data_IF_918243310491
#
_entry.id   IF_918243310491
#
_cell.length_a   1.000
_cell.length_b   1.000
_cell.length_c   1.000
_cell.angle_alpha   90.00
_cell.angle_beta   90.00
_cell.angle_gamma   90.00
#
_symmetry.space_group_name_H-M   'P 1'
#
loop_
_entity.id
_entity.type
_entity.pdbx_description
1 polymer ?
#
# COMPACT_ATOMS: atom_id res chain seq x y z
N UNK A 1 0.65 -13.17 21.19
CA UNK A 1 -0.25 -12.50 20.88
C UNK A 1 -1.62 -12.74 20.45
N UNK A 2 -2.26 -13.59 21.66
CA UNK A 2 -3.93 -14.41 21.69
C UNK A 2 -4.05 -13.88 23.26
N UNK A 3 -3.48 -13.45 24.55
CA UNK A 3 -3.35 -13.55 25.43
C UNK A 3 -4.79 -13.04 26.12
N UNK A 4 -4.62 -11.68 24.95
CA UNK A 4 -6.18 -10.84 25.24
C UNK A 4 -7.56 -11.49 24.68
N UNK A 5 -7.11 -12.09 23.92
CA UNK A 5 -8.52 -13.19 23.50
C UNK A 5 -9.13 -14.13 24.77
N UNK A 6 -8.32 -15.01 25.01
CA UNK A 6 -8.42 -15.64 26.49
C UNK A 6 -8.92 -15.18 27.57
N UNK A 7 -8.09 -14.13 27.73
CA UNK A 7 -8.47 -12.78 29.21
C UNK A 7 -9.89 -12.41 28.51
N UNK A 8 -10.67 -12.03 27.35
CA UNK A 8 -11.67 -11.33 26.90
C UNK A 8 -12.91 -12.80 27.35
N UNK A 9 -12.43 -14.17 26.60
CA UNK A 9 -13.73 -15.35 26.98
C UNK A 9 -13.58 -15.35 28.56
N UNK A 10 -12.81 -15.11 29.46
CA UNK A 10 -12.59 -15.28 30.77
C UNK A 10 -13.09 -14.22 31.62
N UNK A 11 -12.18 -13.57 31.85
CA UNK A 11 -12.32 -12.73 32.95
C UNK A 11 -13.06 -11.26 32.29
N UNK A 12 -13.48 -11.01 31.15
CA UNK A 12 -14.02 -9.90 30.61
C UNK A 12 -15.07 -10.42 29.63
N UNK A 13 -15.65 -11.59 30.36
CA UNK A 13 -16.86 -12.35 29.31
C UNK A 13 -18.18 -11.47 29.16
N UNK A 14 -18.41 -10.58 30.56
CA UNK A 14 -19.52 -9.68 29.83
C UNK A 14 -19.60 -8.57 28.80
N UNK A 15 -18.29 -8.42 28.28
CA UNK A 15 -18.27 -7.58 26.85
C UNK A 15 -19.06 -8.34 26.03
N UNK A 16 -19.41 -9.50 26.26
CA UNK A 16 -20.53 -10.25 25.22
C UNK A 16 -21.83 -9.46 24.58
N UNK A 17 -21.93 -8.79 25.78
CA UNK A 17 -22.99 -8.05 26.06
C UNK A 17 -22.67 -5.87 25.12
N UNK A 18 -23.16 -5.71 23.99
CA UNK A 18 -22.65 -4.77 23.43
C UNK A 18 -22.92 -3.85 24.07
N UNK A 19 -24.04 -3.53 25.21
CA UNK A 19 -23.82 -2.62 25.55
C UNK A 19 -23.31 -2.60 26.95
N UNK A 20 -22.08 -3.63 27.61
CA UNK A 20 -21.46 -3.30 28.66
C UNK A 20 -20.00 -3.13 28.44
N UNK A 21 -19.79 -3.36 26.79
CA UNK A 21 -18.37 -2.84 26.00
C UNK A 21 -17.72 -1.96 26.79
N UNK A 22 -18.11 -0.95 26.72
CA UNK A 22 -17.79 0.36 27.15
C UNK A 22 -17.01 0.32 28.51
N UNK A 23 -18.42 -0.26 29.22
CA UNK A 23 -18.06 -0.90 30.76
C UNK A 23 -16.42 -1.39 30.86
N UNK A 24 -16.67 -2.53 30.10
CA UNK A 24 -15.24 -3.59 30.49
C UNK A 24 -14.59 -3.44 29.47
N UNK A 25 -14.17 -2.45 28.66
CA UNK A 25 -12.67 -2.10 28.12
C UNK A 25 -12.58 -1.29 28.87
N UNK A 26 -12.82 -0.08 29.43
CA UNK A 26 -12.46 0.90 30.75
C UNK A 26 -11.52 0.17 31.65
N UNK A 27 -12.20 -0.72 32.15
CA UNK A 27 -11.08 -1.53 33.39
C UNK A 27 -9.88 -2.38 32.91
N UNK A 28 -9.90 -2.23 31.76
CA UNK A 28 -8.42 -2.76 30.84
C UNK A 28 -7.19 -1.41 30.88
N UNK A 29 -6.48 -1.95 31.48
CA UNK A 29 -5.28 -0.55 31.57
C UNK A 29 -4.87 -0.45 30.30
N UNK A 30 -4.58 0.34 29.75
CA UNK A 30 -3.84 1.04 28.49
C UNK A 30 -4.68 0.69 27.06
N UNK A 31 -5.86 0.31 27.53
CA UNK A 31 -7.23 0.68 25.99
C UNK A 31 -8.07 1.36 26.48
N UNK A 32 -8.04 2.16 25.13
CA UNK A 32 -8.38 3.05 24.55
C UNK A 32 -9.40 2.61 23.75
N UNK A 33 -10.49 3.64 23.37
CA UNK A 33 -11.22 3.66 22.60
C UNK A 33 -11.07 4.33 21.49
N UNK A 34 -11.21 3.63 20.00
CA UNK A 34 -11.10 4.05 18.75
C UNK A 34 -9.29 3.70 18.53
N UNK A 35 -8.89 3.52 19.79
CA UNK A 35 -7.00 3.67 19.58
C UNK A 35 -6.70 1.72 19.76
N UNK A 36 -6.58 1.22 20.38
CA UNK A 36 -7.03 0.07 20.96
C UNK A 36 -7.71 -0.84 21.05
N UNK A 37 -9.07 -0.43 20.53
CA UNK A 37 -10.03 -1.26 20.34
C UNK A 37 -11.28 -0.83 19.94
N UNK A 38 -12.40 -1.14 18.75
CA UNK A 38 -13.58 -0.37 18.60
C UNK A 38 -15.03 -0.98 18.64
N UNK A 39 -15.82 -0.64 19.57
CA UNK A 39 -17.12 -0.74 19.33
C UNK A 39 -18.21 -0.58 18.41
N UNK A 40 -18.13 -1.76 17.30
CA UNK A 40 -18.85 -1.82 16.08
C UNK A 40 -20.98 -2.18 16.16
N UNK A 41 -21.41 -1.36 16.76
CA UNK A 41 -23.02 -2.13 16.49
C UNK A 41 -23.66 -2.64 15.17
N UNK A 42 -23.26 -1.86 13.98
CA UNK A 42 -23.57 -2.27 12.76
C UNK A 42 -22.58 -2.57 11.88
N UNK A 43 -21.57 -3.59 11.88
CA UNK A 43 -20.76 -4.13 10.85
C UNK A 43 -21.74 -4.92 9.90
N UNK A 44 -20.92 -4.92 8.97
CA UNK A 44 -21.12 -5.58 7.76
C UNK A 44 -20.10 -6.42 7.22
N UNK A 45 -20.28 -8.28 6.77
CA UNK A 45 -19.25 -8.56 6.32
C UNK A 45 -19.23 -8.34 4.56
N UNK A 46 -17.79 -7.59 4.39
CA UNK A 46 -17.42 -7.85 2.84
C UNK A 46 -17.47 -9.08 1.98
N UNK A 47 -17.96 -8.94 0.78
CA UNK A 47 -18.43 -9.80 0.39
C UNK A 47 -16.91 -10.04 -0.99
N UNK A 48 -16.79 -11.46 -1.46
CA UNK A 48 -15.29 -11.84 -2.07
C UNK A 48 -15.31 -10.80 -3.31
N UNK A 49 -16.28 -10.05 -3.75
CA UNK A 49 -16.15 -9.09 -4.91
C UNK A 49 -15.55 -7.98 -4.40
N UNK A 50 -15.49 -7.24 -3.03
CA UNK A 50 -14.80 -6.35 -2.23
C UNK A 50 -13.24 -6.27 -1.66
N UNK A 51 -13.07 -7.34 -2.00
CA UNK A 51 -11.27 -7.77 -1.70
C UNK A 51 -10.70 -8.87 -2.23
N UNK A 52 -9.71 -8.86 -2.43
CA UNK A 52 -8.44 -10.74 -2.44
C UNK A 52 -7.88 -10.61 -1.20
N UNK A 53 -7.81 -11.90 -1.51
CA UNK A 53 -7.09 -12.67 -0.33
C UNK A 53 -5.71 -13.49 -1.16
N UNK A 54 -4.87 -12.56 -0.18
CA UNK A 54 -3.28 -13.52 -0.73
C UNK A 54 -2.93 -14.83 0.01
N UNK A 55 -3.83 -15.97 0.31
CA UNK A 55 -3.54 -16.73 1.31
C UNK A 55 -1.88 -17.28 1.83
N UNK A 56 -0.84 -16.93 0.31
CA UNK A 56 0.01 -17.55 0.51
C UNK A 56 0.94 -16.38 1.35
N UNK A 57 0.74 -15.62 1.21
CA UNK A 57 1.24 -14.07 1.87
C UNK A 57 0.64 -13.69 3.21
N UNK A 58 -0.45 -13.94 3.22
CA UNK A 58 -1.42 -13.64 4.49
C UNK A 58 -1.83 -12.16 4.26
N UNK A 59 -1.84 -11.49 3.07
CA UNK A 59 -2.60 -9.89 3.36
C UNK A 59 -4.09 -10.17 2.57
N UNK A 60 -4.98 -9.07 2.89
CA UNK A 60 -6.10 -8.45 1.84
C UNK A 60 -5.49 -7.67 1.39
N UNK A 61 -6.58 -7.39 0.18
CA UNK A 61 -6.48 -5.82 -0.37
C UNK A 61 -7.74 -5.47 -1.14
N UNK A 62 -8.02 -3.80 -0.32
CA UNK A 62 -9.00 -3.81 -0.54
C UNK A 62 -9.77 -2.93 -1.75
N UNK A 63 -10.94 -3.30 -2.42
CA UNK A 63 -11.04 -2.96 -3.71
C UNK A 63 -11.10 -1.21 -3.82
N UNK A 64 -11.99 -1.02 -2.62
CA UNK A 64 -12.08 0.45 -2.76
C UNK A 64 -11.96 0.95 -1.10
N UNK A 65 -11.10 2.46 -1.50
CA UNK A 65 -10.51 2.90 -0.24
C UNK A 65 -11.44 3.53 1.01
N UNK A 66 -11.39 2.77 2.35
CA UNK A 66 -11.58 2.94 3.26
C UNK A 66 -12.04 5.00 3.65
N UNK A 67 -13.03 4.65 4.25
CA UNK A 67 -13.29 6.52 4.42
C UNK A 67 -12.32 6.45 6.14
N UNK A 68 -12.43 7.61 6.57
CA UNK A 68 -11.09 7.83 7.78
C UNK A 68 -11.80 7.08 8.86
N UNK A 69 -13.14 7.07 9.40
CA UNK A 69 -14.30 7.14 10.35
C UNK A 69 -14.58 5.73 10.03
N UNK A 70 -14.00 4.34 8.52
CA UNK A 70 -14.67 3.13 8.90
C UNK A 70 -13.92 2.51 9.57
N UNK A 71 -13.75 1.17 10.35
CA UNK A 71 -13.22 0.74 10.82
C UNK A 71 -12.87 -1.04 9.99
N UNK A 72 -12.51 -1.53 10.01
CA UNK A 72 -11.82 -3.06 9.38
C UNK A 72 -11.20 -3.58 10.42
N UNK A 73 -11.95 -4.68 10.52
CA UNK A 73 -11.30 -6.38 11.26
C UNK A 73 -11.86 -7.56 10.49
N UNK A 74 -11.02 -8.70 11.14
CA UNK A 74 -11.01 -10.27 10.02
C UNK A 74 -11.14 -11.26 11.02
N UNK A 75 -11.94 -11.97 10.68
CA UNK A 75 -11.32 -13.05 11.76
C UNK A 75 -11.21 -14.08 10.61
N UNK A 76 -10.19 -15.08 10.32
CA UNK A 76 -9.34 -16.11 9.88
C UNK A 76 -9.04 -17.08 10.99
N UNK A 77 -8.71 -18.18 9.80
CA UNK A 77 -8.05 -19.51 10.03
C UNK A 77 -7.14 -20.25 9.32
N UNK A 78 -5.66 -20.28 9.86
CA UNK A 78 -4.51 -20.79 9.26
C UNK A 78 -4.54 -22.28 9.68
N UNK A 79 -3.39 -23.01 9.15
CA UNK A 79 -2.27 -24.03 9.48
C UNK A 79 -1.20 -23.73 9.35
N UNK A 80 -0.95 -24.68 10.54
CA UNK A 80 0.59 -24.58 11.05
C UNK A 80 1.52 -25.74 11.66
N UNK A 81 2.25 -26.46 10.71
CA UNK A 81 2.50 -27.56 11.19
C UNK A 81 1.71 -28.75 11.52
N UNK A 82 0.57 -29.08 10.30
CA UNK A 82 -0.53 -29.44 10.75
C UNK A 82 -1.79 -29.20 11.65
N UNK A 83 -1.36 -28.13 12.53
CA UNK A 83 -2.75 -27.42 13.67
C UNK A 83 -3.65 -26.53 12.92
N UNK A 84 -4.49 -26.26 12.90
CA UNK A 84 -4.98 -25.22 12.78
C UNK A 84 -5.53 -24.13 14.02
N UNK A 85 -5.35 -23.05 13.80
CA UNK A 85 -5.57 -21.65 14.21
C UNK A 85 -6.66 -20.36 14.12
N UNK A 86 -7.17 -20.08 14.77
CA UNK A 86 -8.58 -19.52 14.56
C UNK A 86 -7.90 -18.18 15.08
N UNK A 87 -7.83 -16.94 14.38
CA UNK A 87 -7.44 -15.43 15.05
C UNK A 87 -9.10 -15.02 14.49
N UNK A 88 -9.63 -13.98 15.62
CA UNK A 88 -11.18 -13.55 15.38
C UNK A 88 -12.05 -14.76 15.49
N UNK A 89 -13.08 -14.56 15.53
CA UNK A 89 -14.43 -15.14 15.59
C UNK A 89 -15.08 -15.24 14.41
N UNK A 90 -15.44 -16.32 14.10
CA UNK A 90 -16.66 -16.30 12.96
C UNK A 90 -18.41 -16.20 13.39
N UNK A 91 -19.18 -15.98 12.98
CA UNK A 91 -20.80 -15.98 13.10
C UNK A 91 -21.19 -17.07 13.35
N UNK A 92 -20.71 -18.09 13.02
CA UNK A 92 -20.98 -19.52 13.18
C UNK A 92 -20.44 -19.89 14.75
N UNK A 93 -19.65 -19.32 15.28
CA UNK A 93 -19.16 -19.77 16.61
C UNK A 93 -20.43 -19.00 17.86
N UNK A 94 -20.94 -17.94 17.38
CA UNK A 94 -21.55 -17.33 18.31
C UNK A 94 -23.07 -18.51 18.70
N UNK A 95 -23.42 -18.83 19.50
CA UNK A 95 -24.39 -19.55 20.14
C UNK A 95 -25.50 -18.98 20.32
N UNK A 96 -25.65 -17.89 20.74
CA UNK A 96 -26.89 -17.30 21.58
C UNK A 96 -26.78 -15.60 20.89
N UNK A 97 -28.05 -15.28 20.22
CA UNK A 97 -28.56 -13.95 19.89
C UNK A 97 -28.37 -12.95 20.08
N UNK A 98 -27.70 -11.99 19.82
CA UNK A 98 -27.31 -10.76 20.64
C UNK A 98 -25.59 -10.79 21.51
N UNK A 99 -25.54 -11.44 21.39
CA UNK A 99 -23.59 -11.24 21.43
C UNK A 99 -22.77 -10.81 20.55
N UNK A 100 -22.08 -10.05 21.09
CA UNK A 100 -20.69 -9.77 19.87
C UNK A 100 -19.77 -10.58 20.21
N UNK A 101 -19.26 -10.31 18.71
CA UNK A 101 -18.45 -11.11 17.84
C UNK A 101 -16.98 -10.43 18.51
N UNK A 102 -15.90 -11.27 18.90
CA UNK A 102 -14.73 -10.69 18.85
C UNK A 102 -13.75 -10.92 17.58
N UNK A 103 -13.05 -9.80 16.78
CA UNK A 103 -12.38 -9.60 15.64
C UNK A 103 -11.27 -8.79 16.08
N UNK A 104 -10.68 -9.28 14.79
CA UNK A 104 -8.98 -8.78 14.68
C UNK A 104 -9.03 -7.10 14.40
N UNK A 105 -9.03 -6.43 15.15
CA UNK A 105 -9.13 -5.01 14.28
C UNK A 105 -7.39 -4.78 13.33
N UNK A 106 -7.99 -4.48 12.21
CA UNK A 106 -7.23 -3.77 11.45
C UNK A 106 -6.98 -2.65 10.92
N UNK A 107 -7.95 -1.76 11.10
CA UNK A 107 -7.98 0.05 11.28
C UNK A 107 -8.92 -0.07 12.11
N UNK A 108 -8.36 0.98 12.55
CA UNK A 108 -9.33 1.80 13.80
C UNK A 108 -9.68 3.25 13.15
N UNK A 109 -10.50 4.16 13.90
CA UNK A 109 -10.97 4.89 13.92
C UNK A 109 -9.76 6.58 14.31
N UNK A 110 -8.77 5.68 14.78
CA UNK A 110 -7.48 7.18 15.18
C UNK A 110 -6.59 7.39 14.54
N UNK A 111 -6.85 6.74 13.10
CA UNK A 111 -5.49 6.60 12.55
C UNK A 111 -4.21 6.93 12.78
N UNK A 112 -4.26 6.58 13.36
CA UNK A 112 -2.57 6.86 14.79
C UNK A 112 -1.28 6.33 14.16
N UNK A 113 0.05 6.35 14.24
CA UNK A 113 0.94 5.58 13.91
C UNK A 113 0.88 4.98 15.40
N UNK A 114 0.80 5.29 16.63
CA UNK A 114 0.84 4.83 18.24
C UNK A 114 -0.18 3.78 18.39
N UNK A 115 -0.92 3.74 17.13
CA UNK A 115 -1.63 2.35 17.31
C UNK A 115 -1.29 0.95 17.13
N UNK A 116 -1.26 0.15 17.67
CA UNK A 116 -0.99 -1.83 17.57
C UNK A 116 -1.29 -1.69 16.05
N UNK A 117 -2.56 -1.41 15.80
CA UNK A 117 -2.82 -2.22 14.24
C UNK A 117 -2.14 -0.85 13.44
N UNK A 118 -1.54 -0.10 14.04
CA UNK A 118 -0.99 0.32 12.64
C UNK A 118 0.26 -0.55 11.82
N UNK A 119 0.91 -1.16 12.41
CA UNK A 119 1.63 -2.05 11.90
C UNK A 119 1.14 -3.17 10.66
N UNK A 120 -0.03 -3.02 11.02
CA UNK A 120 -0.67 -4.67 10.24
C UNK A 120 -1.13 -3.75 8.87
N UNK A 121 -1.25 -2.55 8.51
CA UNK A 121 -1.32 -1.77 6.90
C UNK A 121 -0.12 -1.79 6.51
N UNK A 122 -0.29 -2.26 5.23
CA UNK A 122 1.41 -2.72 4.33
C UNK A 122 1.51 -1.59 3.40
N UNK A 123 2.69 -0.73 3.85
CA UNK A 123 3.48 0.39 3.54
C UNK A 123 4.67 0.07 2.23
N UNK A 124 4.35 -1.09 1.90
CA UNK A 124 5.17 -1.78 1.05
C UNK A 124 4.80 -1.98 -0.65
N UNK A 125 3.50 -0.96 -0.66
CA UNK A 125 2.81 -2.16 -1.87
C UNK A 125 2.82 -0.39 -2.77
N UNK A 126 3.08 0.03 -4.24
CA UNK A 126 2.78 0.68 -5.05
C UNK A 126 1.62 1.13 -6.23
N UNK A 127 1.05 1.75 -6.24
CA UNK A 127 0.16 1.44 -7.67
C UNK A 127 1.00 2.34 -8.72
N UNK A 128 0.70 1.69 -10.28
CA UNK A 128 1.54 1.98 -10.95
C UNK A 128 0.15 2.76 -12.16
N UNK A 129 -1.27 2.92 -11.29
CA UNK A 129 -2.25 3.50 -11.62
C UNK A 129 -2.52 3.05 -13.07
N UNK A 130 -2.55 1.67 -13.38
CA UNK A 130 -2.65 1.34 -14.52
C UNK A 130 -2.82 -0.06 -14.24
N UNK A 131 -3.66 -0.84 -15.53
CA UNK A 131 -4.27 -1.93 -15.47
C UNK A 131 -3.95 -3.29 -16.31
N UNK A 132 -3.89 -4.27 -16.05
CA UNK A 132 -3.78 -4.94 -17.33
C UNK A 132 -2.43 -5.33 -17.68
N UNK A 133 -1.28 -4.87 -16.59
CA UNK A 133 -0.06 -4.94 -17.42
C UNK A 133 0.63 -5.98 -17.31
N UNK A 134 1.27 -5.75 -19.01
CA UNK A 134 1.98 -6.72 -18.84
C UNK A 134 3.72 -6.86 -18.81
N UNK A 135 4.10 -8.20 -18.19
CA UNK A 135 5.32 -8.36 -18.51
C UNK A 135 5.79 -8.19 -19.70
N UNK A 136 5.80 -8.16 -20.19
CA UNK A 136 6.42 -8.24 -21.96
C UNK A 136 7.19 -6.65 -21.53
N UNK A 137 8.59 -6.31 -21.73
CA UNK A 137 9.41 -5.06 -21.83
C UNK A 137 8.82 -4.11 -20.35
N UNK A 138 7.82 -5.11 -19.28
CA UNK A 138 8.17 -4.11 -18.08
C UNK A 138 9.75 -3.97 -17.55
N UNK A 139 9.78 -2.54 -17.16
CA UNK A 139 11.15 -2.06 -16.73
C UNK A 139 10.81 -1.35 -15.16
N UNK A 140 11.10 -1.45 -14.28
CA UNK A 140 11.08 -1.15 -12.90
C UNK A 140 13.10 -0.57 -12.49
N UNK A 141 12.78 0.53 -11.81
CA UNK A 141 13.89 0.71 -11.34
C UNK A 141 13.60 1.82 -9.96
N UNK A 142 14.64 1.74 -9.01
CA UNK A 142 14.28 2.09 -7.59
C UNK A 142 15.95 3.16 -7.95
N UNK A 143 15.75 4.82 -7.57
CA UNK A 143 16.75 5.91 -7.83
C UNK A 143 16.70 6.33 -6.73
N UNK A 144 17.67 6.90 -6.27
CA UNK A 144 17.66 8.01 -4.95
C UNK A 144 18.81 9.54 -5.99
N UNK A 145 18.12 10.19 -5.33
CA UNK A 145 18.56 11.61 -5.57
C UNK A 145 20.06 11.84 -4.45
N UNK A 146 21.04 12.17 -5.10
CA UNK A 146 22.14 12.16 -4.49
C UNK A 146 22.15 13.72 -3.74
N UNK A 147 21.68 14.27 -2.57
CA UNK A 147 22.48 15.11 -1.85
C UNK A 147 23.60 16.65 -2.72
N UNK A 148 24.60 16.02 -3.47
CA UNK A 148 25.94 16.75 -3.53
C UNK A 148 25.82 16.86 -4.98
N UNK A 149 24.99 16.22 -5.99
CA UNK A 149 25.47 16.47 -7.46
C UNK A 149 23.77 16.43 -7.56
N UNK A 150 22.55 16.25 -7.00
CA UNK A 150 21.05 16.27 -7.56
C UNK A 150 21.08 15.40 -8.69
N UNK A 151 21.95 14.31 -8.75
CA UNK A 151 21.44 13.60 -9.73
C UNK A 151 20.56 11.86 -8.96
N UNK A 152 20.21 11.28 -9.85
CA UNK A 152 19.34 10.31 -9.57
C UNK A 152 20.48 8.96 -9.56
N UNK A 153 20.90 8.39 -8.54
CA UNK A 153 21.71 7.12 -8.92
C UNK A 153 20.82 5.95 -8.35
N UNK A 154 21.04 4.88 -8.83
CA UNK A 154 20.79 3.61 -8.73
C UNK A 154 20.99 2.71 -7.54
N UNK A 155 21.57 3.27 -6.62
CA UNK A 155 22.81 2.94 -5.62
C UNK A 155 22.77 3.99 -4.49
N UNK A 156 23.05 3.09 -3.42
CA UNK A 156 23.36 4.30 -2.13
C UNK A 156 25.09 4.61 -2.09
N UNK A 157 25.70 5.71 -2.33
CA UNK A 157 27.77 5.63 -2.33
C UNK A 157 27.99 5.18 -1.70
N UNK A 158 27.32 4.92 -0.20
CA UNK A 158 27.71 4.69 0.97
C UNK A 158 27.55 3.77 1.91
N UNK A 159 27.90 2.80 2.48
CA UNK A 159 28.24 1.30 3.44
C UNK A 159 28.09 0.37 3.03
N UNK A 160 27.54 -0.67 3.42
CA UNK A 160 27.96 -2.30 2.97
C UNK A 160 27.38 -2.32 1.43
N UNK A 161 26.14 -1.67 0.91
CA UNK A 161 25.41 -1.41 -0.18
C UNK A 161 25.88 -0.67 -1.27
N UNK A 162 26.90 0.12 -0.69
CA UNK A 162 27.79 1.34 -2.23
C UNK A 162 28.19 0.51 -3.35
N UNK A 163 27.66 0.89 -4.52
CA UNK A 163 27.52 0.12 -5.88
C UNK A 163 26.68 -0.63 -6.12
N UNK A 164 25.50 -0.98 -5.00
CA UNK A 164 24.77 -2.01 -5.26
C UNK A 164 23.59 -1.73 -5.38
N UNK A 165 22.94 -1.76 -6.75
CA UNK A 165 21.52 -1.57 -7.38
C UNK A 165 20.60 -1.46 -6.40
N UNK A 166 19.75 -0.16 -5.83
CA UNK A 166 18.99 -0.44 -5.08
C UNK A 166 17.84 -1.32 -5.37
N UNK A 167 17.33 -1.86 -6.50
CA UNK A 167 16.59 -3.12 -6.82
C UNK A 167 17.01 -4.25 -6.00
N UNK A 168 18.03 -4.60 -6.12
CA UNK A 168 18.47 -5.78 -5.58
C UNK A 168 18.41 -5.58 -4.15
N UNK A 169 19.13 -4.16 -3.45
CA UNK A 169 19.08 -4.33 -2.08
C UNK A 169 17.51 -4.42 -1.27
N UNK A 170 16.07 -4.35 -2.23
CA UNK A 170 15.13 -4.16 -1.85
C UNK A 170 14.38 -5.77 -2.03
N UNK A 171 15.58 -6.51 -2.75
CA UNK A 171 15.31 -7.84 -3.00
C UNK A 171 14.14 -8.10 -3.86
N UNK A 172 13.90 -6.68 -5.46
CA UNK A 172 13.58 -7.05 -6.64
C UNK A 172 14.17 -7.35 -7.75
N UNK A 173 15.18 -8.05 -7.45
CA UNK A 173 16.49 -8.58 -8.72
C UNK A 173 16.93 -9.61 -7.51
N UNK A 174 16.52 -11.06 -7.49
CA UNK A 174 16.89 -12.26 -7.10
C UNK A 174 16.98 -13.31 -8.37
N UNK A 175 16.16 -12.87 -9.18
CA UNK A 175 15.94 -13.95 -10.05
C UNK A 175 16.86 -13.63 -11.72
N UNK A 176 17.21 -14.84 -12.39
CA UNK A 176 17.26 -14.10 -13.76
C UNK A 176 15.54 -14.29 -14.82
N UNK A 177 15.94 -14.06 -15.60
CA UNK A 177 15.03 -13.82 -16.92
C UNK A 177 14.14 -15.33 -17.28
N UNK A 178 15.19 -16.37 -16.87
CA UNK A 178 14.63 -17.86 -16.45
C UNK A 178 13.73 -18.66 -15.10
N UNK A 179 14.02 -17.04 -14.46
CA UNK A 179 12.82 -17.10 -13.04
C UNK A 179 13.79 -17.94 -12.43
N UNK A 180 15.03 -18.31 -12.64
CA UNK A 180 16.34 -19.11 -11.60
C UNK A 180 16.45 -17.95 -10.79
N UNK A 181 17.22 -18.72 -9.55
CA UNK A 181 18.16 -17.94 -8.95
C UNK A 181 19.47 -17.31 -9.44
N UNK A 182 19.44 -15.81 -8.78
CA UNK A 182 20.73 -14.72 -10.01
C UNK A 182 20.41 -14.04 -10.45
N UNK A 183 20.71 -12.55 -9.89
CA UNK A 183 20.25 -11.29 -10.66
C UNK A 183 20.34 -11.00 -11.21
N UNK A 184 19.91 -9.99 -12.27
CA UNK A 184 20.44 -10.04 -13.89
C UNK A 184 20.52 -8.22 -13.86
N UNK A 185 20.14 -7.82 -13.18
CA UNK A 185 20.07 -6.12 -12.80
C UNK A 185 18.07 -5.74 -13.43
N UNK A 186 17.40 -6.44 -13.44
CA UNK A 186 15.75 -6.70 -13.87
C UNK A 186 15.52 -6.60 -12.92
N UNK A 187 14.17 -5.91 -12.92
CA UNK A 187 13.11 -6.05 -12.07
C UNK A 187 12.33 -7.65 -12.21
N UNK A 188 12.25 -8.58 -11.22
CA UNK A 188 11.52 -9.43 -11.28
C UNK A 188 9.80 -9.81 -10.99
N UNK A 189 9.82 -9.51 -12.15
CA UNK A 189 7.71 -10.03 -12.56
C UNK A 189 7.56 -11.18 -12.36
N UNK A 190 6.71 -11.01 -11.10
CA UNK A 190 6.07 -12.61 -10.28
C UNK A 190 5.28 -11.87 -10.15
N UNK A 191 3.98 -12.35 -10.58
CA UNK A 191 2.74 -11.97 -10.48
C UNK A 191 1.98 -12.90 -9.13
N UNK A 192 1.90 -12.55 -8.45
CA UNK A 192 1.42 -12.57 -7.24
C UNK A 192 2.11 -12.82 -5.88
N UNK A 193 3.33 -12.10 -6.24
CA UNK A 193 4.79 -11.78 -5.27
C UNK A 193 5.47 -10.10 -5.33
N UNK A 194 5.66 -10.08 -6.87
CA UNK A 194 6.48 -8.63 -6.25
C UNK A 194 5.41 -7.90 -7.58
N UNK A 195 4.41 -8.41 -7.71
CA UNK A 195 3.53 -7.62 -9.07
C UNK A 195 1.98 -8.41 -9.06
N UNK A 196 1.08 -7.26 -8.54
CA UNK A 196 -0.38 -7.64 -9.13
C UNK A 196 -0.60 -7.16 -10.87
N UNK A 197 -0.29 -7.83 -12.16
CA UNK A 197 -0.67 -7.40 -13.27
C UNK A 197 -2.01 -6.30 -13.36
N UNK A 198 -3.40 -7.22 -12.90
CA UNK A 198 -4.65 -6.68 -13.09
C UNK A 198 -4.95 -5.28 -12.55
N UNK A 199 -4.17 -5.36 -11.26
CA UNK A 199 -4.50 -3.41 -10.71
C UNK A 199 -3.27 -2.56 -10.95
N UNK A 200 -2.26 -3.26 -11.38
CA UNK A 200 -0.64 -2.69 -11.58
C UNK A 200 -0.19 -1.72 -10.57
N UNK A 201 0.12 -3.12 -9.25
CA UNK A 201 0.29 -2.78 -7.81
C UNK A 201 1.67 -3.16 -7.96
N UNK A 202 2.98 -2.36 -7.27
CA UNK A 202 4.31 -3.54 -6.96
C UNK A 202 4.19 -3.60 -5.57
N UNK A 203 4.71 -5.02 -4.89
CA UNK A 203 4.97 -5.41 -4.11
C UNK A 203 6.39 -5.02 -3.73
N UNK A 204 6.68 -4.37 -2.78
CA UNK A 204 8.12 -4.87 -1.98
C UNK A 204 8.45 -6.12 -1.07
N UNK A 205 9.50 -7.10 -1.71
CA UNK A 205 9.29 -8.49 -0.48
C UNK A 205 10.33 -7.90 0.50
N UNK A 206 10.07 -6.90 1.47
CA UNK A 206 10.41 -6.15 2.61
C UNK A 206 9.38 -5.33 3.35
N UNK A 207 9.25 -5.16 4.71
CA UNK A 207 8.22 -4.61 5.20
C UNK A 207 8.50 -3.03 4.91
N UNK A 208 9.70 -2.62 5.41
CA UNK A 208 10.54 -1.53 4.94
C UNK A 208 11.05 -0.90 4.37
N UNK A 209 10.92 -0.49 3.16
CA UNK A 209 12.19 -0.85 1.90
C UNK A 209 12.95 0.05 2.57
N UNK A 210 12.44 1.39 2.46
CA UNK A 210 13.43 2.85 2.65
C UNK A 210 13.64 3.04 3.78
N UNK A 211 13.16 2.07 5.24
CA UNK A 211 13.31 2.22 6.43
C UNK A 211 14.22 1.50 7.08
N UNK A 212 13.93 0.78 8.00
CA UNK A 212 14.19 -0.09 8.65
C UNK A 212 15.04 -1.28 7.52
N UNK A 213 14.81 -2.01 7.18
CA UNK A 213 15.66 -2.92 5.93
C UNK A 213 16.28 -2.16 5.41
N UNK A 214 16.53 -0.44 4.66
CA UNK A 214 17.40 0.12 4.03
C UNK A 214 18.54 0.29 5.27
N UNK A 215 18.41 0.67 6.48
CA UNK A 215 19.39 1.07 7.69
C UNK A 215 20.14 -0.47 7.88
N UNK A 216 19.19 -1.61 7.87
CA UNK A 216 20.21 -2.91 8.06
C UNK A 216 21.06 -3.39 6.55
N UNK A 217 20.26 -2.76 5.40
CA UNK A 217 21.31 -2.78 4.51
C UNK A 217 22.35 -2.48 4.60
N UNK A 218 22.52 -0.68 4.53
CA UNK A 218 23.40 0.21 4.66
C UNK A 218 24.75 -0.46 5.99
N UNK A 219 24.20 -1.02 7.31
CA UNK A 219 25.11 -1.53 8.32
C UNK A 219 26.12 -0.40 8.99
N UNK A 220 25.42 0.22 8.90
CA UNK A 220 26.50 1.67 9.99
C UNK A 220 25.06 2.57 10.37
N UNK A 221 24.54 3.23 11.48
CA UNK A 221 23.74 4.01 11.93
C UNK A 221 23.68 5.36 11.32
N UNK A 222 25.35 5.89 11.43
CA UNK A 222 25.36 7.02 11.22
C UNK A 222 25.78 7.50 9.77
N UNK A 223 25.28 6.31 9.27
CA UNK A 223 25.46 6.82 7.93
C UNK A 223 23.90 6.42 7.16
N UNK A 224 23.05 5.17 7.83
CA UNK A 224 21.95 5.04 7.82
C UNK A 224 20.81 6.50 7.83
N UNK A 225 21.24 7.26 8.71
CA UNK A 225 20.72 8.71 9.15
C UNK A 225 20.58 9.18 7.90
N UNK A 226 21.61 9.35 7.15
CA UNK A 226 21.65 10.29 6.31
C UNK A 226 20.27 9.84 5.29
N UNK A 227 19.96 8.27 4.82
CA UNK A 227 19.61 7.89 3.55
C UNK A 227 18.40 7.42 3.83
N UNK A 228 18.30 6.82 5.14
CA UNK A 228 16.44 6.26 5.22
C UNK A 228 15.33 7.45 5.43
N UNK A 229 14.51 7.31 4.98
CA UNK A 229 13.47 7.78 5.40
C UNK A 229 12.25 7.05 6.26
N UNK A 230 12.59 6.84 7.63
CA UNK A 230 11.63 5.97 8.69
C UNK A 230 10.08 6.74 8.60
N UNK A 231 10.24 7.77 8.45
CA UNK A 231 8.91 8.57 8.73
C UNK A 231 7.73 8.89 7.71
N UNK A 232 8.09 7.06 6.69
CA UNK A 232 7.42 6.83 5.93
C UNK A 232 6.10 5.86 7.01
N UNK A 233 7.17 5.63 7.69
CA UNK A 233 6.27 3.97 8.34
C UNK A 233 5.38 4.48 9.19
N UNK A 234 6.55 5.07 10.26
CA UNK A 234 6.27 5.85 11.85
C UNK A 234 5.69 7.02 11.99
N UNK A 235 4.89 7.22 10.79
CA UNK A 235 4.41 8.78 10.89
C UNK A 235 3.16 8.45 10.14
N UNK A 236 2.16 9.88 9.76
CA UNK A 236 1.01 10.10 9.12
C UNK A 236 1.43 10.51 7.51
N UNK A 237 0.69 10.14 7.01
CA UNK A 237 1.15 10.98 5.10
C UNK A 237 1.64 12.24 5.42
N UNK A 238 0.82 12.84 5.90
CA UNK A 238 1.15 14.73 6.21
C UNK A 238 2.76 14.64 7.10
N UNK A 239 3.31 14.15 7.63
CA UNK A 239 4.36 13.82 8.15
C UNK A 239 5.56 14.08 7.38
N UNK A 240 5.41 12.87 6.69
CA UNK A 240 5.88 12.56 5.95
C UNK A 240 6.61 13.26 4.71
N UNK A 241 5.45 13.99 4.08
CA UNK A 241 5.39 14.97 3.31
C UNK A 241 6.06 15.72 3.60
N UNK A 242 5.89 16.55 4.72
CA UNK A 242 6.51 17.59 5.31
C UNK A 242 8.50 17.17 5.28
N UNK A 243 8.49 16.09 5.81
CA UNK A 243 10.23 15.63 5.21
C UNK A 243 10.42 15.78 4.21
N UNK A 244 11.04 17.17 3.45
CA UNK A 244 11.01 16.69 2.44
C UNK A 244 12.49 16.44 2.31
N UNK A 245 13.76 16.64 2.71
CA UNK A 245 14.68 16.33 3.16
C UNK A 245 15.01 14.85 2.63
N UNK A 246 14.16 14.20 3.28
CA UNK A 246 14.42 12.83 3.38
C UNK A 246 13.72 11.73 1.63
N UNK A 247 12.85 12.72 1.43
CA UNK A 247 12.11 12.53 0.05
C UNK A 247 12.61 12.33 -1.18
N UNK A 248 14.32 11.51 -1.11
CA UNK A 248 14.69 11.36 -2.15
C UNK A 248 14.50 10.33 -3.26
N UNK A 249 13.96 9.59 -3.03
CA UNK A 249 13.72 7.78 -3.61
C UNK A 249 12.70 8.22 -4.77
N UNK A 250 12.80 7.52 -6.29
CA UNK A 250 11.81 7.93 -6.91
C UNK A 250 12.27 6.14 -7.55
N UNK A 251 10.82 5.74 -7.93
CA UNK A 251 10.40 4.54 -8.62
C UNK A 251 9.95 5.01 -10.11
N UNK A 252 10.98 4.29 -11.07
CA UNK A 252 10.74 4.87 -12.57
C UNK A 252 11.05 3.90 -13.41
N UNK A 253 10.33 4.16 -14.45
CA UNK A 253 10.12 2.44 -15.42
C UNK A 253 9.15 2.98 -16.73
N UNK A 254 9.16 1.96 -17.33
CA UNK A 254 8.18 1.58 -18.27
C UNK A 254 7.13 0.37 -18.66
N UNK A 255 6.61 0.48 -18.86
CA UNK A 255 5.08 -0.81 -18.52
C UNK A 255 4.51 -0.68 -20.06
N UNK A 256 3.49 -1.76 -20.15
CA UNK A 256 2.50 -1.82 -21.40
C UNK A 256 1.37 -2.52 -20.48
N UNK A 257 0.11 -1.61 -20.80
CA UNK A 257 -0.95 -2.12 -20.39
C UNK A 257 -1.88 -2.50 -21.29
N UNK A 258 -3.12 -3.78 -21.02
CA UNK A 258 -3.82 -3.56 -22.15
C UNK A 258 -4.92 -2.68 -22.47
N UNK A 259 -5.24 -1.81 -21.46
CA UNK A 259 -5.85 -1.01 -21.89
C UNK A 259 -5.18 0.51 -21.67
N UNK A 260 -4.33 0.45 -23.01
CA UNK A 260 -3.04 1.34 -23.37
C UNK A 260 -3.61 2.66 -23.48
N UNK A 261 -4.72 3.13 -23.40
CA UNK A 261 -5.88 4.57 -23.81
C UNK A 261 -5.98 4.62 -22.32
N UNK A 262 -6.68 4.13 -21.14
CA UNK A 262 -7.19 4.55 -20.12
C UNK A 262 -6.08 4.55 -19.19
N UNK A 263 -5.80 6.21 -18.76
CA UNK A 263 -5.10 6.24 -17.00
C UNK A 263 -5.71 6.41 -16.48
N UNK A 264 -5.58 5.83 -14.80
CA UNK A 264 -6.48 6.50 -13.59
C UNK A 264 -4.98 6.68 -13.15
N UNK A 265 -6.16 8.69 -12.56
CA UNK A 265 -5.71 8.72 -12.18
C UNK A 265 -5.37 9.10 -10.06
N UNK A 266 -5.96 7.98 -9.55
CA UNK A 266 -5.71 7.98 -8.46
C UNK A 266 -6.32 8.93 -7.53
N UNK A 267 -7.49 9.70 -8.04
CA UNK A 267 -7.86 10.33 -7.30
C UNK A 267 -9.95 10.39 -8.11
N UNK A 268 -10.47 10.90 -7.10
CA UNK A 268 -12.44 11.01 -7.59
C UNK A 268 -12.44 12.57 -7.46
N UNK A 269 -13.65 12.95 -8.10
CA UNK A 269 -14.44 13.93 -8.04
C UNK A 269 -13.25 15.16 -8.58
N UNK A 270 -12.29 15.05 -9.60
CA UNK A 270 -11.17 15.72 -9.76
C UNK A 270 -12.11 17.25 -10.69
N UNK A 271 -11.21 18.13 -10.29
CA UNK A 271 -11.95 19.72 -10.63
C UNK A 271 -12.17 19.71 -11.96
N UNK A 272 -13.25 19.64 -12.96
CA UNK A 272 -12.75 20.34 -14.45
C UNK A 272 -11.86 21.11 -15.05
N UNK A 273 -11.15 20.71 -15.65
CA UNK A 273 -10.32 21.82 -16.47
C UNK A 273 -8.78 21.38 -15.70
N UNK A 274 -8.39 20.49 -14.55
CA UNK A 274 -7.42 20.81 -13.92
C UNK A 274 -6.87 19.49 -14.40
N UNK A 275 -6.87 18.52 -15.27
CA UNK A 275 -6.48 17.61 -15.98
C UNK A 275 -5.54 18.42 -16.97
N UNK A 276 -4.36 17.85 -17.51
CA UNK A 276 -2.89 18.09 -18.41
C UNK A 276 -2.30 17.36 -18.87
N UNK A 277 -2.53 16.77 -20.23
CA UNK A 277 -2.15 15.53 -20.52
C UNK A 277 -1.04 16.04 -21.54
N UNK A 278 0.39 15.86 -22.14
CA UNK A 278 1.54 15.66 -22.56
C UNK A 278 1.92 14.14 -23.47
N UNK A 279 2.23 14.40 -24.53
CA UNK A 279 2.38 12.89 -25.28
C UNK A 279 4.34 13.17 -25.71
N UNK A 280 5.00 13.21 -25.62
CA UNK A 280 6.44 13.37 -25.97
C UNK A 280 6.79 14.57 -26.12
N UNK A 281 6.38 15.09 -24.68
CA UNK A 281 6.44 17.17 -24.75
C UNK A 281 5.20 17.71 -25.18
N UNK A 282 4.55 17.13 -26.05
CA UNK A 282 3.42 18.06 -26.86
C UNK A 282 2.13 17.83 -25.63
N UNK A 283 2.21 19.35 -25.99
CA UNK A 283 0.20 19.05 -25.07
C UNK A 283 -0.96 18.44 -25.88
N UNK A 284 -1.52 17.71 -25.47
CA UNK A 284 -2.78 17.32 -26.07
C UNK A 284 -3.91 17.86 -25.62
N UNK A 285 -5.14 18.08 -26.64
CA UNK A 285 -5.87 18.53 -26.43
C UNK A 285 -7.40 17.95 -26.01
N UNK A 286 -8.05 18.10 -25.36
CA UNK A 286 -8.93 17.72 -24.12
C UNK A 286 -10.64 17.46 -25.22
N UNK A 287 -10.95 16.29 -25.59
CA UNK A 287 -11.98 15.89 -26.23
C UNK A 287 -11.72 16.67 -27.92
N UNK A 288 -10.47 16.29 -28.26
CA UNK A 288 -9.54 15.94 -29.30
C UNK A 288 -8.74 14.60 -29.78
N UNK A 289 -8.44 14.62 -28.49
CA UNK A 289 -6.74 13.79 -28.60
C UNK A 289 -7.01 12.75 -27.61
N UNK A 290 -7.79 13.52 -25.88
CA UNK A 290 -8.12 12.56 -25.04
C UNK A 290 -9.73 13.04 -24.18
N UNK A 291 -10.17 12.40 -23.25
CA UNK A 291 -10.81 12.66 -22.83
C UNK A 291 -11.14 12.68 -21.29
N UNK A 292 -11.84 13.26 -20.46
CA UNK A 292 -11.66 13.01 -18.76
C UNK A 292 -12.61 12.06 -18.32
N UNK A 293 -12.75 11.18 -17.30
CA UNK A 293 -13.79 11.02 -16.56
C UNK A 293 -13.44 11.70 -15.47
N UNK A 294 -13.93 12.98 -14.69
CA UNK A 294 -13.44 13.91 -13.70
C UNK A 294 -14.36 13.35 -12.06
N UNK A 295 -15.30 12.64 -12.17
CA UNK A 295 -16.06 11.99 -11.57
C UNK A 295 -15.17 10.80 -11.06
N UNK A 296 -14.53 9.65 -12.51
CA UNK A 296 -14.17 8.50 -11.73
C UNK A 296 -12.43 8.82 -11.87
N UNK A 297 -12.07 10.22 -12.37
CA UNK A 297 -10.79 10.28 -12.50
C UNK A 297 -10.25 9.57 -13.45
N UNK A 298 -10.35 9.39 -14.57
CA UNK A 298 -10.09 8.76 -15.53
C UNK A 298 -10.05 9.34 -16.93
N UNK A 299 -8.98 9.65 -17.02
CA UNK A 299 -8.45 9.99 -19.15
C UNK A 299 -7.89 8.73 -19.93
N UNK A 300 -8.87 9.26 -20.98
CA UNK A 300 -9.13 7.90 -21.75
C UNK A 300 -8.26 9.12 -23.40
N UNK A 301 -7.09 8.41 -23.77
CA UNK A 301 -6.39 8.71 -24.71
C UNK A 301 -7.39 8.40 -26.26
N UNK A 302 -8.17 9.17 -27.07
CA UNK A 302 -8.83 8.88 -28.25
C UNK A 302 -8.02 8.85 -29.32
N UNK A 303 -6.23 9.91 -29.43
CA UNK A 303 -5.54 9.63 -30.59
C UNK A 303 -4.97 8.32 -30.56
N UNK A 304 -5.35 7.71 -31.54
CA UNK A 304 -4.67 5.94 -31.80
C UNK A 304 -3.24 6.74 -32.57
N UNK A 305 -2.53 7.05 -32.80
CA UNK A 305 -1.14 7.50 -33.25
C UNK A 305 -0.48 7.49 -32.09
N UNK A 306 -0.91 8.37 -30.94
CA UNK A 306 -0.03 8.54 -29.94
C UNK A 306 0.02 7.06 -29.28
N UNK A 307 -0.99 6.03 -28.58
CA UNK A 307 -0.78 4.56 -28.53
C UNK A 307 0.15 4.23 -28.91
N UNK A 308 -0.08 3.45 -30.44
CA UNK A 308 0.28 2.90 -31.27
C UNK A 308 2.23 3.51 -31.55
N UNK A 309 2.20 4.48 -31.55
CA UNK A 309 3.41 4.79 -31.24
C UNK A 309 4.25 4.44 -30.17
N UNK A 310 3.70 4.77 -29.47
CA UNK A 310 4.79 4.17 -27.88
C UNK A 310 4.79 5.13 -26.86
N UNK A 311 4.53 6.12 -27.72
CA UNK A 311 4.92 7.55 -27.30
C UNK A 311 3.95 7.82 -25.54
N UNK A 312 5.73 8.61 -24.70
CA UNK A 312 5.46 8.41 -23.26
C UNK A 312 3.84 9.31 -23.13
N UNK A 313 3.59 9.21 -22.20
CA UNK A 313 2.50 10.29 -21.99
C UNK A 313 2.35 10.68 -20.24
N UNK A 314 2.13 11.94 -20.19
CA UNK A 314 2.44 12.43 -18.76
C UNK A 314 0.89 13.33 -18.12
N UNK A 315 0.35 12.65 -17.54
CA UNK A 315 -0.72 13.46 -16.72
C UNK A 315 -0.55 14.15 -15.91
N UNK A 316 -1.08 15.30 -15.25
CA UNK A 316 -0.37 16.91 -14.54
C UNK A 316 -2.15 16.90 -13.97
N UNK A 317 -2.02 16.86 -12.52
CA UNK A 317 -3.20 17.36 -11.83
C UNK A 317 -2.57 18.84 -11.48
N UNK A 318 -3.54 19.83 -12.12
CA UNK A 318 -3.20 21.42 -11.51
C UNK A 318 -4.15 21.49 -10.20
N UNK A 319 -3.80 21.12 -9.08
CA UNK A 319 -4.49 22.01 -7.84
C UNK A 319 -4.05 23.62 -7.96
N UNK A 320 -5.97 24.13 -8.03
CA UNK A 320 -5.74 25.16 -8.14
C UNK A 320 -6.20 25.15 -6.17
N UNK A 321 -5.19 25.72 -5.77
CA UNK A 321 -5.44 26.20 -4.72
C UNK A 321 -5.29 27.46 -4.69
N UNK A 322 -6.70 27.82 -4.99
CA UNK A 322 -6.77 29.61 -4.33
C UNK A 322 -6.87 28.75 -2.80
N UNK A 323 -5.80 30.16 -2.23
CA UNK A 323 -6.03 30.94 -0.82
C UNK A 323 -7.36 31.69 -0.84
N UNK A 324 -8.10 31.21 -0.05
CA UNK A 324 -9.17 32.00 0.64
C UNK A 324 -8.96 31.81 2.54
#
# INVERSE_FOLDING_TARGET
ANNLYAEMLSRYAAARDISQVSNIMSTIPGSEPGMDYEKIESARLLTSSEYTLNSKLGYISLKQTLQPDEVLAVAFEYTLGGRSYQVGEFSSDIKETGQSLFVKLLKNTANSPDAACWDLMMKNVYSLNAYSVQKEKFQLNITYQSDTTGVYLRYIPEGKIAKTPLLRVMNLDRLNSQNQTGADGFFDFVEGYTVTASDGRIYFPVVEPFGSHLRKAIGNDALADKYVFQELYDSTRTVAQQTAEKNKFRLTGEYRASNANEIRLGAMNIPQGSVRVTAGGMTLVENSDYTVDYTLGVVTILNQSIIDAGTAISVNLESNTLYS
#
